data_IF_263545620620
#
_entry.id   IF_263545620620
#
_cell.length_a   1.000
_cell.length_b   1.000
_cell.length_c   1.000
_cell.angle_alpha   90.00
_cell.angle_beta   90.00
_cell.angle_gamma   90.00
#
_symmetry.space_group_name_H-M   'P 1'
#
loop_
_entity.id
_entity.type
_entity.pdbx_description
1 polymer ?
#
# COMPACT_ATOMS: atom_id res chain seq x y z
N UNK A 1 23.40 13.49 -73.63
CA UNK A 1 24.04 15.02 -73.65
C UNK A 1 22.78 15.88 -74.42
N UNK A 2 22.86 16.79 -73.74
CA UNK A 2 21.96 17.41 -72.92
C UNK A 2 21.48 18.43 -72.23
N UNK A 3 20.89 18.80 -70.94
CA UNK A 3 20.10 20.21 -70.73
C UNK A 3 19.48 20.09 -70.00
N UNK A 4 19.55 20.80 -68.19
CA UNK A 4 20.24 21.74 -67.92
C UNK A 4 19.83 22.11 -66.78
N UNK A 5 20.70 22.93 -65.95
CA UNK A 5 21.11 23.82 -65.04
C UNK A 5 19.95 24.40 -63.93
N UNK A 6 19.48 24.55 -62.66
CA UNK A 6 20.67 24.93 -61.69
C UNK A 6 20.08 25.57 -60.79
N UNK A 7 21.43 25.18 -59.67
CA UNK A 7 20.75 26.14 -58.21
C UNK A 7 19.92 26.45 -57.40
N UNK A 8 19.97 25.89 -56.03
CA UNK A 8 20.16 26.91 -55.21
C UNK A 8 19.22 26.98 -54.15
N UNK A 9 19.69 26.80 -52.71
CA UNK A 9 19.40 27.38 -51.54
C UNK A 9 18.38 27.30 -50.52
N UNK A 10 18.85 26.17 -49.05
CA UNK A 10 18.30 27.09 -47.84
C UNK A 10 16.91 27.21 -47.65
N UNK A 11 16.00 26.18 -46.35
CA UNK A 11 15.19 26.73 -45.41
C UNK A 11 13.59 26.92 -46.13
N UNK A 12 12.70 26.18 -45.77
CA UNK A 12 11.73 26.44 -44.63
C UNK A 12 10.94 25.14 -44.25
N UNK A 13 10.08 25.42 -43.16
CA UNK A 13 9.84 24.87 -42.00
C UNK A 13 8.36 24.10 -42.08
N UNK A 14 8.12 22.81 -41.42
CA UNK A 14 6.58 23.09 -40.74
C UNK A 14 5.73 21.33 -41.14
N UNK A 15 5.61 21.24 -39.60
CA UNK A 15 4.65 20.05 -39.37
C UNK A 15 4.75 18.44 -38.95
N UNK A 16 5.20 18.05 -38.19
CA UNK A 16 4.42 17.07 -36.52
C UNK A 16 3.32 16.94 -37.02
N UNK A 17 3.81 15.63 -36.48
CA UNK A 17 3.28 15.01 -35.31
C UNK A 17 3.19 13.35 -35.05
N UNK A 18 3.94 13.07 -33.71
CA UNK A 18 3.67 11.91 -33.17
C UNK A 18 3.76 12.49 -31.53
N UNK A 19 2.91 12.05 -31.47
CA UNK A 19 2.72 12.86 -29.43
C UNK A 19 2.76 11.61 -28.81
N UNK A 20 3.37 11.42 -27.77
CA UNK A 20 3.23 11.08 -26.65
C UNK A 20 3.37 9.25 -26.67
N UNK A 21 4.30 8.84 -26.40
CA UNK A 21 4.44 7.39 -25.58
C UNK A 21 5.12 8.04 -24.30
N UNK A 22 4.20 7.84 -23.50
CA UNK A 22 4.31 8.32 -22.16
C UNK A 22 5.27 7.16 -21.15
N UNK A 23 6.34 7.65 -20.93
CA UNK A 23 7.05 7.19 -20.34
C UNK A 23 6.84 6.95 -18.45
N UNK A 24 5.66 6.43 -18.42
CA UNK A 24 4.60 6.09 -17.23
C UNK A 24 5.58 4.60 -16.66
N UNK A 25 6.67 3.91 -17.25
CA UNK A 25 6.93 2.44 -16.31
C UNK A 25 8.21 1.90 -16.16
N UNK A 26 9.31 3.33 -15.68
CA UNK A 26 10.54 3.18 -15.88
C UNK A 26 10.83 3.29 -14.57
N UNK A 27 10.22 4.06 -12.96
CA UNK A 27 9.63 3.46 -11.91
C UNK A 27 9.78 2.51 -11.59
N UNK A 28 9.17 1.58 -12.21
CA UNK A 28 8.72 0.02 -11.53
C UNK A 28 10.10 -1.02 -11.00
N UNK A 29 11.33 -0.20 -11.86
CA UNK A 29 12.53 -0.98 -11.92
C UNK A 29 13.16 -0.61 -10.37
N UNK A 30 13.36 0.47 -10.30
CA UNK A 30 14.07 1.27 -9.28
C UNK A 30 13.53 0.98 -7.58
N UNK A 31 12.16 1.02 -7.66
CA UNK A 31 11.37 1.01 -6.74
C UNK A 31 11.70 -0.46 -5.99
N UNK A 32 12.75 -1.48 -6.06
CA UNK A 32 12.84 -2.71 -5.96
C UNK A 32 13.94 -2.44 -4.50
N UNK A 33 14.66 -1.87 -4.53
CA UNK A 33 16.23 -2.14 -3.74
C UNK A 33 16.12 -1.18 -2.51
N UNK A 34 15.34 0.03 -2.54
CA UNK A 34 15.58 0.85 -1.43
C UNK A 34 15.18 0.42 -0.10
N UNK A 35 16.53 -0.01 0.81
CA UNK A 35 16.11 -0.46 2.00
C UNK A 35 15.55 0.32 3.12
N UNK A 36 15.33 1.49 2.76
CA UNK A 36 14.54 2.38 3.40
C UNK A 36 13.24 1.83 3.24
N UNK A 37 12.31 1.72 2.35
CA UNK A 37 11.33 1.07 1.24
C UNK A 37 10.95 -0.31 2.16
N UNK A 38 11.48 -1.20 2.16
CA UNK A 38 11.42 -2.36 2.49
C UNK A 38 11.12 -2.36 4.42
N UNK A 39 11.94 -1.63 5.13
CA UNK A 39 11.79 -1.35 6.27
C UNK A 39 10.63 -0.95 6.53
N UNK A 40 9.84 0.47 5.35
CA UNK A 40 8.75 0.80 5.78
C UNK A 40 7.57 -0.10 5.73
N UNK A 41 7.74 -1.46 4.57
CA UNK A 41 6.20 -1.89 4.37
C UNK A 41 6.33 -3.22 5.26
N UNK A 42 7.92 -3.73 6.43
CA UNK A 42 7.33 -4.26 7.03
C UNK A 42 6.75 -3.62 8.15
N UNK A 43 7.34 -2.69 8.81
CA UNK A 43 6.44 -1.85 9.87
C UNK A 43 5.20 -1.82 9.69
N UNK A 44 4.84 -1.17 8.13
CA UNK A 44 3.42 -1.18 7.93
C UNK A 44 2.53 -2.49 7.95
N UNK A 45 2.75 -3.57 7.43
CA UNK A 45 2.43 -4.68 7.26
C UNK A 45 2.33 -5.53 8.78
N UNK A 46 3.15 -5.34 9.76
CA UNK A 46 3.27 -5.48 10.90
C UNK A 46 2.22 -5.20 11.43
N UNK A 47 2.25 -3.91 11.68
CA UNK A 47 1.21 -3.69 12.38
C UNK A 47 -0.42 -3.47 12.10
N UNK A 48 -0.35 -3.59 10.22
CA UNK A 48 -1.69 -3.73 9.76
C UNK A 48 -2.37 -5.28 10.66
N UNK A 49 -0.92 -6.11 9.99
CA UNK A 49 -1.72 -7.12 11.14
C UNK A 49 -2.17 -7.72 12.57
N UNK A 50 -1.19 -6.87 13.30
CA UNK A 50 -1.50 -6.59 14.97
C UNK A 50 -2.86 -6.32 14.66
N UNK A 51 -3.23 -5.12 14.43
CA UNK A 51 -4.73 -4.13 14.25
C UNK A 51 -5.64 -5.11 14.05
N UNK A 52 -5.35 -6.55 13.60
CA UNK A 52 -6.63 -7.41 13.34
C UNK A 52 -6.12 -8.39 14.53
N UNK A 53 -5.06 -9.07 14.33
CA UNK A 53 -4.77 -10.47 15.35
C UNK A 53 -4.98 -10.20 17.06
N UNK A 54 -4.79 -8.60 17.65
CA UNK A 54 -4.94 -8.20 18.56
C UNK A 54 -6.78 -8.60 19.26
N UNK A 55 -7.25 -8.54 18.04
CA UNK A 55 -8.84 -9.25 18.42
C UNK A 55 -8.79 -10.65 18.64
N UNK A 56 -7.88 -11.40 18.42
CA UNK A 56 -8.13 -12.73 18.56
C UNK A 56 -6.87 -12.69 19.93
N UNK A 57 -6.56 -11.84 20.72
CA UNK A 57 -5.27 -11.80 21.67
C UNK A 57 -3.84 -12.52 21.70
N UNK A 58 -3.40 -12.25 20.00
CA UNK A 58 -2.31 -12.73 19.68
C UNK A 58 -1.49 -11.46 19.04
N UNK A 59 -0.16 -11.59 18.76
CA UNK A 59 0.78 -10.64 18.29
C UNK A 59 1.90 -10.73 17.36
N UNK A 60 2.41 -10.36 16.09
CA UNK A 60 3.40 -10.83 15.46
C UNK A 60 4.69 -9.50 15.79
N UNK A 61 5.90 -9.86 16.10
CA UNK A 61 7.07 -8.85 16.33
C UNK A 61 7.99 -8.82 14.79
N UNK A 62 7.55 -10.07 14.18
CA UNK A 62 8.70 -9.76 13.14
C UNK A 62 8.16 -10.70 11.93
N UNK A 63 7.68 -10.35 10.97
CA UNK A 63 6.40 -10.79 9.99
C UNK A 63 7.44 -12.05 9.28
N UNK A 64 8.23 -12.37 9.06
CA UNK A 64 9.21 -13.36 8.13
C UNK A 64 9.59 -14.73 9.13
N UNK A 65 9.40 -14.62 10.48
CA UNK A 65 9.52 -15.38 11.03
C UNK A 65 8.16 -16.24 11.85
N UNK A 66 7.41 -14.96 12.25
CA UNK A 66 6.34 -15.48 13.13
C UNK A 66 5.03 -15.78 12.54
N UNK A 67 5.08 -16.13 10.96
CA UNK A 67 4.26 -16.53 10.08
C UNK A 67 4.63 -18.03 9.32
N UNK A 68 5.72 -18.68 9.87
CA UNK A 68 6.89 -19.24 9.25
C UNK A 68 5.77 -20.94 9.78
N UNK A 69 4.89 -20.49 10.80
CA UNK A 69 4.28 -21.77 11.21
C UNK A 69 2.99 -22.09 10.41
N UNK A 70 2.56 -21.14 9.63
CA UNK A 70 1.49 -21.01 9.37
C UNK A 70 0.00 -20.17 10.40
N UNK A 71 0.20 -20.51 11.70
CA UNK A 71 -0.83 -20.51 12.53
C UNK A 71 -1.46 -19.37 12.43
N UNK A 72 -0.52 -18.54 13.11
CA UNK A 72 -0.79 -16.89 12.91
C UNK A 72 -1.24 -16.71 11.76
N UNK A 73 -0.86 -16.85 10.27
CA UNK A 73 -1.16 -16.76 9.50
C UNK A 73 -2.52 -17.06 8.95
N UNK A 74 -3.03 -18.41 9.45
CA UNK A 74 -4.63 -18.83 8.88
C UNK A 74 -5.68 -18.38 10.16
N UNK A 75 -5.13 -17.89 11.37
CA UNK A 75 -5.35 -17.22 12.42
C UNK A 75 -6.04 -15.74 11.94
N UNK A 76 -4.98 -14.95 11.06
CA UNK A 76 -5.19 -13.41 10.66
C UNK A 76 -6.19 -13.81 9.52
N UNK A 77 -6.42 -14.71 8.35
CA UNK A 77 -7.06 -14.88 7.46
C UNK A 77 -8.55 -15.50 8.14
N UNK A 78 -9.08 -15.99 9.24
CA UNK A 78 -10.40 -16.11 9.86
C UNK A 78 -10.88 -15.02 10.57
N UNK A 79 -9.95 -14.27 11.16
CA UNK A 79 -10.04 -12.75 11.80
C UNK A 79 -10.46 -11.99 10.72
N UNK A 80 -9.65 -11.71 9.84
CA UNK A 80 -10.28 -10.44 8.16
C UNK A 80 -11.29 -10.81 7.43
N UNK A 81 -11.79 -12.60 7.34
CA UNK A 81 -13.07 -12.89 6.49
C UNK A 81 -13.60 -12.95 7.27
N UNK A 82 -13.80 -13.31 8.71
CA UNK A 82 -14.54 -13.89 9.43
C UNK A 82 -15.34 -15.34 9.25
N UNK A 83 -15.04 -16.20 8.54
CA UNK A 83 -14.43 -17.36 8.32
C UNK A 83 -13.55 -18.28 8.74
N UNK A 84 -13.90 -19.62 9.09
CA UNK A 84 -13.28 -20.92 9.53
C UNK A 84 -12.34 -21.61 8.56
N UNK A 85 -11.11 -21.61 8.57
CA UNK A 85 -10.32 -22.58 8.15
C UNK A 85 -10.42 -24.20 7.98
N UNK A 86 -9.73 -24.72 7.38
CA UNK A 86 -9.34 -25.84 8.00
C UNK A 86 -8.32 -25.89 9.46
N UNK A 87 -8.80 -27.06 10.08
CA UNK A 87 -7.86 -27.38 11.15
C UNK A 87 -6.15 -27.12 11.14
N UNK A 88 -5.56 -26.71 12.18
CA UNK A 88 -4.67 -26.64 11.45
C UNK A 88 -3.33 -27.38 12.13
N UNK A 89 -2.49 -28.13 11.55
CA UNK A 89 -1.95 -29.26 12.27
C UNK A 89 -0.44 -28.32 12.88
N UNK A 90 -0.72 -29.37 14.32
CA UNK A 90 0.45 -28.32 15.65
C UNK A 90 1.39 -29.26 15.77
N UNK A 91 2.39 -30.07 14.72
CA UNK A 91 3.40 -30.63 14.55
C UNK A 91 4.52 -29.72 14.59
N UNK A 92 5.91 -29.70 15.35
CA UNK A 92 6.23 -28.62 14.83
C UNK A 92 7.42 -29.11 13.48
N UNK A 93 7.34 -30.13 13.00
CA UNK A 93 8.11 -30.52 11.66
C UNK A 93 7.62 -29.63 10.89
N UNK A 94 9.04 -29.00 10.26
CA UNK A 94 8.74 -28.36 9.20
C UNK A 94 7.31 -29.28 7.61
N UNK A 95 6.93 -30.16 7.35
CA UNK A 95 5.79 -30.21 6.95
C UNK A 95 4.60 -29.99 7.43
N UNK A 96 4.56 -30.36 8.45
CA UNK A 96 3.20 -29.64 9.38
C UNK A 96 3.01 -28.01 9.00
N UNK A 97 3.87 -27.52 9.16
CA UNK A 97 4.45 -25.72 9.23
C UNK A 97 3.90 -25.35 7.00
N UNK A 98 4.20 -26.48 6.15
CA UNK A 98 4.01 -26.39 4.88
C UNK A 98 2.38 -26.80 5.29
N UNK A 99 1.96 -28.05 5.56
CA UNK A 99 0.54 -28.11 5.19
C UNK A 99 -0.34 -26.88 6.12
N UNK A 100 -0.19 -25.78 7.04
CA UNK A 100 -0.67 -25.13 7.52
C UNK A 100 -0.57 -23.67 6.62
N UNK A 101 0.36 -23.52 5.86
CA UNK A 101 0.93 -22.48 4.70
C UNK A 101 0.24 -22.44 3.75
N UNK A 102 -0.24 -23.97 2.82
CA UNK A 102 -0.80 -24.39 2.06
C UNK A 102 -2.50 -24.47 2.27
N UNK A 103 -2.98 -24.42 3.44
CA UNK A 103 -4.28 -24.38 3.92
C UNK A 103 -4.60 -22.86 3.63
N UNK A 104 -3.93 -22.23 3.91
CA UNK A 104 -3.67 -20.24 3.90
C UNK A 104 -4.01 -19.72 2.74
N UNK A 105 -2.45 -20.37 1.71
CA UNK A 105 -2.72 -20.11 0.12
C UNK A 105 -3.77 -20.43 -0.53
N UNK A 106 -4.51 -21.72 0.17
CA UNK A 106 -5.31 -22.17 -1.09
C UNK A 106 -7.35 -21.27 -0.31
N UNK A 107 -7.08 -21.17 0.79
CA UNK A 107 -8.05 -20.33 1.26
C UNK A 107 -7.80 -18.41 0.73
N UNK A 108 -6.70 -17.97 0.35
CA UNK A 108 -6.73 -16.88 -0.51
C UNK A 108 -7.00 -16.94 -1.76
N UNK A 109 -6.11 -18.29 -2.44
CA UNK A 109 -6.95 -18.85 -3.89
C UNK A 109 -8.63 -18.70 -3.78
N UNK A 110 -9.16 -19.12 -3.02
CA UNK A 110 -10.71 -19.28 -2.73
C UNK A 110 -11.47 -17.84 -2.94
N UNK A 111 -10.62 -16.78 -2.60
CA UNK A 111 -10.99 -15.56 -2.29
C UNK A 111 -11.39 -14.96 -3.89
N UNK A 112 -10.30 -15.59 -4.70
CA UNK A 112 -10.10 -15.09 -6.54
C UNK A 112 -8.86 -14.31 -6.66
N UNK A 113 -7.62 -14.92 -5.45
CA UNK A 113 -6.62 -13.82 -5.55
C UNK A 113 -6.11 -15.12 -6.38
N UNK A 114 -4.72 -14.43 -7.40
CA UNK A 114 -4.02 -14.99 -8.11
C UNK A 114 -2.45 -15.29 -7.55
N UNK A 115 -2.36 -16.03 -6.93
CA UNK A 115 -0.63 -16.14 -5.82
C UNK A 115 0.52 -16.45 -6.66
N UNK A 116 0.55 -15.73 -8.04
CA UNK A 116 2.13 -15.78 -8.87
C UNK A 116 3.14 -15.97 -8.42
N UNK A 117 3.84 -17.01 -8.06
CA UNK A 117 5.24 -16.89 -7.79
C UNK A 117 5.15 -17.10 -6.04
N UNK A 118 3.83 -17.43 -5.56
CA UNK A 118 4.05 -17.22 -4.14
C UNK A 118 3.86 -18.70 -3.22
N UNK A 119 4.89 -19.82 -3.29
CA UNK A 119 4.94 -21.01 -2.61
C UNK A 119 4.81 -21.38 -1.45
N UNK A 120 4.33 -22.44 -0.42
CA UNK A 120 4.47 -22.36 1.36
C UNK A 120 5.70 -22.68 2.13
N UNK A 121 6.83 -22.84 0.81
CA UNK A 121 7.76 -23.41 1.23
C UNK A 121 8.89 -22.34 1.40
N UNK A 122 8.28 -21.36 0.66
CA UNK A 122 8.89 -19.90 0.78
C UNK A 122 9.18 -19.37 2.04
N UNK A 123 7.81 -19.16 2.11
CA UNK A 123 7.16 -18.49 3.89
C UNK A 123 7.36 -19.40 4.71
N UNK A 124 7.86 -20.83 4.51
CA UNK A 124 8.44 -21.81 6.03
C UNK A 124 9.74 -21.59 5.52
N UNK A 125 10.32 -21.00 4.88
CA UNK A 125 12.00 -21.13 4.68
C UNK A 125 12.41 -19.78 5.43
N UNK A 126 10.89 -18.64 5.40
CA UNK A 126 11.15 -17.08 5.65
C UNK A 126 12.08 -16.47 4.48
N UNK A 127 11.39 -17.01 3.92
CA UNK A 127 11.47 -15.53 2.38
C UNK A 127 10.98 -14.09 2.61
N UNK A 128 11.70 -13.27 3.00
CA UNK A 128 11.33 -12.05 3.05
C UNK A 128 10.59 -11.60 2.34
N UNK A 129 10.83 -11.15 0.89
CA UNK A 129 9.78 -10.85 -0.19
C UNK A 129 8.67 -11.45 -0.47
N UNK A 130 8.71 -13.61 -0.47
CA UNK A 130 7.75 -14.10 -0.74
C UNK A 130 6.56 -13.70 0.67
N UNK A 131 7.24 -13.40 1.52
CA UNK A 131 6.25 -13.35 2.53
C UNK A 131 5.29 -12.27 2.87
N UNK A 132 6.26 -10.71 2.23
CA UNK A 132 5.98 -9.58 2.19
C UNK A 132 4.92 -9.14 0.98
N UNK A 133 5.20 -9.68 -0.05
CA UNK A 133 4.15 -10.11 -1.53
C UNK A 133 3.08 -10.88 -0.94
N UNK A 134 3.20 -12.05 0.36
CA UNK A 134 1.94 -12.70 0.00
C UNK A 134 0.69 -11.86 0.91
N UNK A 135 1.17 -11.05 2.11
CA UNK A 135 0.35 -10.40 2.76
C UNK A 135 0.06 -8.95 2.21
N UNK A 136 0.99 -8.25 1.56
CA UNK A 136 0.37 -7.02 0.22
C UNK A 136 -1.00 -7.57 -0.60
N UNK A 137 -0.74 -9.39 -0.83
CA UNK A 137 -1.87 -9.49 -1.53
C UNK A 137 -2.96 -9.32 -0.82
N UNK A 138 -2.55 -9.93 0.47
CA UNK A 138 -4.25 -10.45 1.28
C UNK A 138 -4.86 -8.84 1.79
N UNK A 139 -3.62 -7.59 2.01
CA UNK A 139 -4.17 -6.57 2.13
C UNK A 139 -5.23 -5.85 1.49
N UNK A 140 -4.41 -6.17 -0.06
CA UNK A 140 -5.20 -5.90 -1.17
C UNK A 140 -6.54 -6.55 -1.22
N UNK A 141 -6.60 -7.45 -1.25
CA UNK A 141 -7.88 -8.35 -1.27
C UNK A 141 -8.88 -8.06 -0.59
N UNK A 142 -8.68 -7.84 1.45
CA UNK A 142 -9.78 -7.76 2.38
C UNK A 142 -9.87 -6.32 2.29
N UNK A 143 -8.87 -5.56 2.13
CA UNK A 143 -9.11 -4.21 2.79
C UNK A 143 -9.28 -3.21 1.29
N UNK A 144 -9.11 -3.43 0.42
CA UNK A 144 -8.76 -2.38 -0.41
C UNK A 144 -9.47 -3.00 -1.78
N UNK A 145 -10.29 -4.41 -2.68
CA UNK A 145 -10.76 -4.91 -3.18
C UNK A 145 -12.31 -4.56 -3.53
N UNK A 146 -12.93 -4.61 -2.30
CA UNK A 146 -14.22 -4.47 -1.89
C UNK A 146 -14.72 -2.98 -2.34
N UNK A 147 -13.87 -1.88 -2.06
CA UNK A 147 -14.32 -0.42 -2.00
C UNK A 147 -14.44 0.11 -3.52
N UNK A 148 -16.03 0.53 -3.37
CA UNK A 148 -16.34 1.35 -4.72
C UNK A 148 -16.72 2.36 -4.50
N UNK A 149 -16.78 3.36 -5.15
CA UNK A 149 -16.94 4.77 -5.10
C UNK A 149 -17.31 5.07 -6.74
N UNK A 150 -18.80 5.48 -7.06
CA UNK A 150 -19.10 5.69 -8.38
C UNK A 150 -18.76 4.42 -9.35
N UNK A 151 -18.98 3.43 -9.03
CA UNK A 151 -18.21 2.30 -9.97
C UNK A 151 -17.20 2.31 -10.42
N UNK A 152 -16.27 2.97 -9.83
CA UNK A 152 -14.79 3.00 -10.33
C UNK A 152 -13.70 2.01 -9.42
N UNK A 153 -13.04 1.28 -9.88
CA UNK A 153 -11.95 0.34 -9.55
C UNK A 153 -11.66 0.64 -7.86
N UNK A 154 -11.02 -0.67 -6.93
CA UNK A 154 -10.79 0.28 -5.52
C UNK A 154 -9.66 1.31 -5.34
N UNK A 155 -8.52 0.99 -6.29
CA UNK A 155 -7.45 2.11 -6.33
C UNK A 155 -8.17 3.97 -6.08
N UNK A 156 -8.69 3.88 -7.26
CA UNK A 156 -9.53 5.55 -8.26
C UNK A 156 -10.59 5.34 -7.51
N UNK A 157 -11.48 4.68 -6.69
CA UNK A 157 -12.67 4.76 -6.02
C UNK A 157 -11.86 5.50 -4.74
N UNK A 158 -10.66 4.75 -3.84
CA UNK A 158 -10.27 5.45 -2.62
C UNK A 158 -9.53 6.85 -2.89
N UNK A 159 -9.39 7.23 -4.36
CA UNK A 159 -8.62 8.19 -4.49
C UNK A 159 -9.72 9.21 -4.66
N UNK A 160 -10.64 8.95 -4.97
CA UNK A 160 -11.77 9.43 -5.70
C UNK A 160 -12.58 10.39 -4.10
N UNK A 161 -12.60 9.41 -3.28
CA UNK A 161 -13.04 9.34 -1.93
C UNK A 161 -12.54 10.39 -1.15
N UNK A 162 -11.22 10.40 -1.20
CA UNK A 162 -10.08 10.93 -0.74
C UNK A 162 -10.45 12.42 -0.96
N UNK A 163 -10.55 12.93 -2.48
CA UNK A 163 -10.70 14.10 -3.01
C UNK A 163 -11.77 14.89 -2.84
N UNK A 164 -13.03 14.06 -2.44
CA UNK A 164 -13.71 14.63 -2.38
C UNK A 164 -14.37 14.90 -0.92
N UNK A 165 -13.41 14.24 0.08
CA UNK A 165 -14.20 14.60 1.88
C UNK A 165 -12.87 15.43 1.70
N UNK A 166 -11.78 15.71 0.89
CA UNK A 166 -10.68 17.29 1.41
C UNK A 166 -10.86 18.27 0.23
N UNK A 167 -12.28 18.21 -0.67
CA UNK A 167 -12.41 19.24 -1.59
C UNK A 167 -12.61 20.71 -1.10
N UNK A 168 -13.41 20.31 0.20
CA UNK A 168 -13.46 21.57 0.84
C UNK A 168 -12.62 22.81 1.95
N UNK A 169 -10.74 21.94 1.59
CA UNK A 169 -9.68 22.14 2.43
C UNK A 169 -8.91 22.75 1.25
N UNK A 170 -8.62 24.17 0.72
CA UNK A 170 -8.13 24.84 -0.09
C UNK A 170 -6.57 24.61 -0.05
N UNK A 171 -5.75 24.04 0.96
CA UNK A 171 -4.38 24.16 1.38
C UNK A 171 -4.13 21.95 1.26
N UNK A 172 -5.73 21.39 0.93
CA UNK A 172 -5.14 20.30 0.68
C UNK A 172 -5.22 20.01 -0.96
N UNK A 173 -4.66 19.16 -1.77
CA UNK A 173 -4.81 18.68 -3.08
C UNK A 173 -4.26 17.01 -2.96
N UNK A 174 -5.33 16.12 -3.25
CA UNK A 174 -4.80 14.85 -2.94
C UNK A 174 -5.08 13.91 -4.77
N UNK A 175 -4.13 14.16 -5.08
CA UNK A 175 -3.55 13.44 -6.89
C UNK A 175 -3.23 12.23 -6.40
N UNK A 176 -2.75 11.63 -5.55
CA UNK A 176 -1.82 10.36 -5.76
C UNK A 176 -1.99 10.14 -4.30
N UNK A 177 -1.73 8.34 -3.97
CA UNK A 177 -1.14 8.12 -2.66
C UNK A 177 0.20 8.49 -2.17
N UNK A 178 1.09 9.06 -3.02
CA UNK A 178 2.42 9.03 -2.59
C UNK A 178 2.67 10.55 -1.84
N UNK A 179 3.61 11.64 -3.03
CA UNK A 179 3.71 12.88 -2.53
C UNK A 179 2.28 13.95 -2.06
N UNK A 180 0.83 14.04 -2.87
CA UNK A 180 -0.01 14.58 -1.47
C UNK A 180 -0.29 14.53 -0.56
N UNK A 181 0.11 13.23 0.40
CA UNK A 181 0.39 13.18 1.69
C UNK A 181 1.48 13.41 2.37
N UNK A 182 2.57 13.53 2.02
CA UNK A 182 3.98 14.17 2.77
C UNK A 182 3.68 15.28 3.61
N UNK A 183 3.10 16.23 3.14
CA UNK A 183 2.38 17.37 3.77
C UNK A 183 1.84 16.84 5.71
N UNK A 184 1.11 15.94 5.76
CA UNK A 184 0.43 15.55 6.71
C UNK A 184 -0.84 16.30 6.94
N UNK A 185 -1.18 17.50 5.76
CA UNK A 185 -2.58 18.01 5.72
C UNK A 185 -3.50 17.17 4.97
N UNK A 186 -3.56 16.39 4.21
CA UNK A 186 -4.66 15.25 3.73
C UNK A 186 -4.53 14.47 4.81
N UNK A 187 -4.26 13.84 5.44
CA UNK A 187 -4.91 12.80 6.75
C UNK A 187 -5.59 13.60 7.91
N UNK A 188 -4.81 14.99 8.28
CA UNK A 188 -5.57 15.64 8.96
C UNK A 188 -7.17 16.13 8.87
N UNK A 189 -7.46 16.65 7.51
CA UNK A 189 -8.14 16.51 6.95
C UNK A 189 -9.27 15.76 6.86
N UNK A 190 -9.03 14.79 6.09
CA UNK A 190 -9.97 13.83 6.57
C UNK A 190 -10.31 13.25 7.65
N UNK A 191 -9.46 13.24 8.65
CA UNK A 191 -10.53 13.40 10.24
C UNK A 191 -10.86 14.15 10.94
N UNK A 192 -10.67 15.85 10.62
CA UNK A 192 -11.82 16.64 10.62
C UNK A 192 -12.97 16.82 9.94
N UNK A 193 -12.75 16.08 8.79
CA UNK A 193 -13.78 15.95 7.95
C UNK A 193 -15.28 15.47 8.40
N UNK A 194 -14.88 13.93 9.07
CA UNK A 194 -15.64 13.47 10.04
C UNK A 194 -15.81 13.37 11.29
N UNK A 195 -14.45 13.48 12.18
CA UNK A 195 -14.64 14.42 13.42
C UNK A 195 -13.76 15.46 13.92
N UNK A 196 -14.83 16.79 13.55
CA UNK A 196 -13.64 17.76 13.89
C UNK A 196 -13.53 17.93 14.91
N UNK A 197 -14.05 17.80 15.82
CA UNK A 197 -13.77 17.59 17.77
C UNK A 197 -12.43 17.52 17.85
N UNK A 198 -11.88 16.37 16.80
CA UNK A 198 -10.72 15.55 17.16
C UNK A 198 -8.92 16.13 16.83
N UNK A 199 -9.50 17.33 15.83
CA UNK A 199 -8.16 18.17 15.21
C UNK A 199 -8.76 19.74 14.58
N UNK A 200 -7.88 20.46 15.52
CA UNK A 200 -7.74 21.89 15.37
C UNK A 200 -7.24 21.84 14.15
N UNK A 201 -7.64 22.18 13.48
CA UNK A 201 -7.83 21.88 11.64
C UNK A 201 -6.68 23.82 11.52
N UNK A 202 -7.35 25.00 12.29
CA UNK A 202 -6.59 25.95 11.64
C UNK A 202 -5.37 26.26 11.90
N UNK A 203 -4.79 25.54 13.26
CA UNK A 203 -3.79 25.57 13.54
C UNK A 203 -2.70 24.86 13.03
N UNK A 204 -2.81 23.96 12.23
CA UNK A 204 -2.01 23.11 11.18
C UNK A 204 -1.74 23.71 9.99
N UNK A 205 0.10 23.80 9.76
CA UNK A 205 0.93 24.22 8.95
C UNK A 205 1.54 23.65 7.61
N UNK A 206 1.50 24.21 6.27
CA UNK A 206 1.94 22.97 5.25
C UNK A 206 3.70 22.50 5.71
N UNK A 207 4.15 23.93 6.02
CA UNK A 207 5.85 24.20 6.39
C UNK A 207 5.66 23.31 7.64
N UNK A 208 5.37 22.62 8.09
CA UNK A 208 5.15 21.63 9.36
C UNK A 208 4.88 20.38 9.34
N UNK A 209 5.22 19.51 8.54
CA UNK A 209 4.81 18.37 8.20
C UNK A 209 4.91 16.98 8.94
N UNK A 210 6.02 17.33 9.86
CA UNK A 210 5.85 16.08 11.07
C UNK A 210 5.11 16.69 11.89
N UNK A 211 4.72 17.75 12.76
CA UNK A 211 3.66 17.63 13.51
C UNK A 211 2.21 17.92 12.87
N UNK A 212 2.51 17.90 11.72
CA UNK A 212 0.66 17.20 11.28
C UNK A 212 0.50 15.84 10.95
N UNK A 213 1.80 15.09 10.47
CA UNK A 213 1.64 13.92 10.18
C UNK A 213 1.83 12.93 11.46
N UNK A 214 2.16 13.79 13.07
CA UNK A 214 2.44 12.68 14.27
C UNK A 214 0.46 13.66 14.81
N UNK A 215 0.34 14.36 14.71
CA UNK A 215 -0.88 14.97 15.13
C UNK A 215 -2.01 13.60 14.68
N UNK A 216 -2.07 13.48 13.15
CA UNK A 216 -2.67 12.85 12.54
C UNK A 216 -3.21 11.36 13.11
N UNK A 217 -1.66 11.22 12.77
CA UNK A 217 -1.60 9.40 13.87
C UNK A 217 -1.97 9.04 15.15
N UNK A 218 -1.42 9.94 15.78
CA UNK A 218 -1.54 10.00 17.50
C UNK A 218 -3.20 10.18 17.47
N UNK A 219 -3.65 11.00 16.49
CA UNK A 219 -5.60 11.04 16.77
C UNK A 219 -5.88 10.08 16.62
N UNK A 220 -5.51 8.97 15.50
CA UNK A 220 -6.20 8.06 14.69
C UNK A 220 -6.34 6.98 15.75
N UNK A 221 -4.34 6.57 16.49
CA UNK A 221 -4.79 5.71 17.74
C UNK A 221 -5.53 5.86 18.64
N UNK A 222 -5.86 7.12 19.02
CA UNK A 222 -5.88 7.19 20.75
C UNK A 222 -7.52 7.38 20.06
N UNK A 223 -8.24 7.83 19.52
CA UNK A 223 -9.94 7.70 19.53
C UNK A 223 -10.26 7.53 18.04
N UNK A 224 -9.67 6.93 17.59
CA UNK A 224 -10.47 5.82 16.17
C UNK A 224 -10.11 4.47 16.41
N UNK A 225 -8.99 3.57 16.78
CA UNK A 225 -8.41 2.88 17.01
C UNK A 225 -7.54 2.45 16.03
N UNK A 226 -7.37 3.05 15.45
CA UNK A 226 -6.35 2.67 14.52
C UNK A 226 -4.75 2.99 14.07
N UNK A 227 -4.21 1.98 14.69
CA UNK A 227 -2.85 2.26 14.82
C UNK A 227 -2.04 2.90 14.28
N UNK A 228 -1.14 3.16 14.68
CA UNK A 228 -0.22 4.12 13.85
C UNK A 228 0.78 2.53 13.16
N UNK A 229 0.24 2.55 11.68
CA UNK A 229 1.07 2.17 11.19
C UNK A 229 2.44 2.76 9.66
N UNK A 230 2.70 3.66 10.31
CA UNK A 230 3.62 4.57 9.05
C UNK A 230 4.07 5.40 10.33
N UNK A 231 5.53 5.88 10.03
CA UNK A 231 6.27 6.88 10.62
C UNK A 231 6.64 8.17 10.09
N UNK A 232 5.99 9.17 10.34
CA UNK A 232 6.13 10.87 9.90
C UNK A 232 7.47 11.15 9.35
N UNK A 233 8.56 10.21 9.95
CA UNK A 233 9.69 10.97 9.71
C UNK A 233 10.23 9.97 8.43
N UNK A 234 9.29 8.68 8.46
CA UNK A 234 10.01 8.18 7.12
C UNK A 234 8.90 8.39 5.68
N UNK A 235 7.87 9.24 6.01
CA UNK A 235 6.96 10.05 4.97
C UNK A 235 7.32 10.90 4.33
N UNK A 236 8.15 12.00 5.22
CA UNK A 236 8.59 13.09 5.30
C UNK A 236 10.01 12.61 4.41
N UNK A 237 10.85 11.98 4.57
CA UNK A 237 11.77 11.84 3.93
C UNK A 237 11.83 11.06 2.84
N UNK A 238 10.57 9.87 2.95
CA UNK A 238 11.01 9.10 1.54
C UNK A 238 10.26 9.77 0.14
N UNK A 239 11.10 9.75 -0.67
CA UNK A 239 10.60 10.22 -2.26
C UNK A 239 9.00 9.64 -2.46
N UNK A 240 8.63 8.15 -1.67
CA UNK A 240 7.41 7.27 -2.13
C UNK A 240 6.65 7.45 -0.85
N UNK A 241 5.57 7.89 -0.83
CA UNK A 241 4.36 7.42 0.07
C UNK A 241 3.43 6.10 -0.88
N UNK A 242 3.99 4.85 -0.97
CA UNK A 242 3.23 3.60 -1.57
C UNK A 242 3.28 2.97 -1.17
N UNK A 243 2.23 2.67 0.28
CA UNK A 243 2.28 1.12 0.48
C UNK A 243 1.36 0.49 -0.09
N UNK A 244 0.96 1.29 -1.52
CA UNK A 244 0.01 0.36 -2.05
C UNK A 244 0.38 -0.07 -3.05
N UNK A 245 1.93 0.11 -3.52
CA UNK A 245 2.20 0.37 -4.94
C UNK A 245 3.42 -0.47 -4.90
N UNK A 246 3.42 -2.22 -5.10
CA UNK A 246 4.48 -3.04 -5.92
C UNK A 246 3.38 -4.06 -6.29
N UNK A 247 3.44 -4.57 -7.52
CA UNK A 247 3.44 -5.77 -8.69
C UNK A 247 3.39 -6.91 -7.36
#
# INVERSE_FOLDING_TARGET
>A
LPHSSHAGMDHYDSQQTNDYMQPQDDWDRDLLLDPAWEKQQRKTFTAWCNSHLRKAGTQIENIEEDFRDGLKLMLLLEVISGERLAKPERGKMRVHKISNVNKALDFIASKGVKLVSIGAEEIVDGNAKMTLGMIWTIILRFAIQDISVEETSAKEGLLLWCQRKTAPYKNVNIQNFHISWKDGLGFCALIHRHRPELIDYGKLRKDDPLTNLNTAFDVAERYLDIPKMLDAEGIVKSSFVSVLFLP
#
